data_IF_886669928540
#
_entry.id   IF_886669928540
#
_cell.length_a   1.000
_cell.length_b   1.000
_cell.length_c   1.000
_cell.angle_alpha   90.00
_cell.angle_beta   90.00
_cell.angle_gamma   90.00
#
_symmetry.space_group_name_H-M   'P 1'
#
loop_
_entity.id
_entity.type
_entity.pdbx_description
1 polymer ?
#
# COMPACT_ATOMS: atom_id res chain seq x y z
N UNK A 1 37.87 20.93 -44.47
CA UNK A 1 36.66 20.07 -44.70
C UNK A 1 36.05 19.28 -43.04
N UNK A 2 34.86 19.76 -43.33
CA UNK A 2 33.78 19.12 -42.20
C UNK A 2 33.68 17.95 -41.37
N UNK A 3 34.30 18.12 -39.77
CA UNK A 3 33.78 16.96 -39.08
C UNK A 3 32.61 16.66 -39.02
N UNK A 4 31.88 15.29 -39.60
CA UNK A 4 30.59 15.26 -39.39
C UNK A 4 30.45 14.53 -37.98
N UNK A 5 29.19 15.52 -37.43
CA UNK A 5 29.06 15.30 -36.09
C UNK A 5 27.99 14.30 -36.12
N UNK A 6 28.77 12.84 -35.36
CA UNK A 6 27.76 11.64 -35.01
C UNK A 6 26.78 11.99 -34.17
N UNK A 7 26.03 12.06 -34.06
CA UNK A 7 24.44 12.11 -33.41
C UNK A 7 24.33 10.78 -32.01
N UNK A 8 25.41 11.71 -31.09
CA UNK A 8 25.67 10.88 -29.71
C UNK A 8 24.42 11.06 -29.34
N UNK A 9 24.11 9.23 -28.61
CA UNK A 9 22.87 9.31 -28.56
C UNK A 9 22.36 9.50 -26.59
N UNK A 10 21.87 10.34 -26.65
CA UNK A 10 21.95 11.04 -25.32
C UNK A 10 21.19 10.07 -24.31
N UNK A 11 21.86 10.35 -22.86
CA UNK A 11 20.45 9.51 -21.65
C UNK A 11 19.34 9.89 -21.66
N UNK A 12 18.67 9.28 -21.92
CA UNK A 12 16.84 9.84 -21.20
C UNK A 12 16.82 9.91 -19.52
N UNK A 13 17.70 10.24 -18.97
CA UNK A 13 17.09 10.83 -17.58
C UNK A 13 17.89 12.47 -17.60
N UNK A 14 19.46 12.52 -17.77
CA UNK A 14 20.49 13.80 -17.39
C UNK A 14 20.94 14.33 -18.90
N UNK A 15 20.28 14.26 -20.34
CA UNK A 15 20.83 14.44 -21.68
C UNK A 15 22.25 14.08 -21.77
N UNK A 16 23.24 13.67 -20.83
CA UNK A 16 24.27 13.74 -21.13
C UNK A 16 24.73 12.31 -22.33
N UNK A 17 26.00 12.21 -23.19
CA UNK A 17 26.18 11.90 -24.07
C UNK A 17 26.36 10.06 -23.36
N UNK A 18 26.01 9.40 -24.30
CA UNK A 18 25.99 8.21 -23.86
C UNK A 18 27.13 7.65 -24.76
N UNK A 19 27.96 6.73 -23.83
CA UNK A 19 29.58 6.12 -24.59
C UNK A 19 29.10 3.93 -23.64
N UNK A 20 29.21 3.18 -24.87
CA UNK A 20 29.65 2.11 -25.01
C UNK A 20 27.89 1.63 -25.51
N UNK A 21 27.46 0.23 -25.24
CA UNK A 21 26.47 -0.40 -26.22
C UNK A 21 25.54 0.57 -26.69
N UNK A 22 25.41 0.27 -28.39
CA UNK A 22 24.40 0.51 -29.46
C UNK A 22 23.31 0.77 -28.45
N UNK A 23 22.28 -0.16 -27.54
CA UNK A 23 21.29 -0.35 -27.20
C UNK A 23 21.22 0.36 -25.61
N UNK A 24 22.15 0.76 -25.32
CA UNK A 24 22.05 1.87 -23.55
C UNK A 24 21.34 2.70 -24.06
N UNK A 25 20.32 3.41 -23.01
CA UNK A 25 19.65 3.94 -23.11
C UNK A 25 19.79 4.83 -21.80
N UNK A 26 20.58 5.26 -20.59
CA UNK A 26 20.99 5.79 -19.65
C UNK A 26 22.71 5.43 -19.88
N UNK A 27 23.13 6.57 -18.93
CA UNK A 27 24.22 6.81 -19.23
C UNK A 27 25.13 6.07 -17.43
N UNK A 28 24.16 5.86 -17.07
CA UNK A 28 24.66 5.40 -15.33
C UNK A 28 23.31 4.55 -14.88
N UNK A 29 23.57 3.59 -14.08
CA UNK A 29 22.61 2.49 -13.06
C UNK A 29 21.91 3.66 -12.51
N UNK A 30 22.63 4.93 -11.87
CA UNK A 30 21.64 5.56 -10.95
C UNK A 30 20.59 6.74 -11.92
N UNK A 31 21.36 7.09 -13.28
CA UNK A 31 20.19 7.95 -14.53
C UNK A 31 19.17 6.81 -14.64
N UNK A 32 19.15 5.62 -14.58
CA UNK A 32 18.33 4.35 -14.90
C UNK A 32 17.43 4.42 -14.26
N UNK A 33 17.61 4.16 -12.55
CA UNK A 33 16.72 4.24 -11.46
C UNK A 33 16.33 5.70 -10.96
N UNK A 34 16.58 6.39 -11.31
CA UNK A 34 15.98 8.14 -10.95
C UNK A 34 15.07 8.24 -12.01
N UNK A 35 15.48 8.27 -13.26
CA UNK A 35 13.88 7.98 -14.48
C UNK A 35 13.09 6.78 -14.45
N UNK A 36 13.73 5.72 -14.12
CA UNK A 36 12.38 4.97 -13.44
C UNK A 36 11.23 5.74 -12.18
N UNK A 37 12.03 6.00 -11.22
CA UNK A 37 11.33 6.62 -10.20
C UNK A 37 10.66 7.92 -10.06
N UNK A 38 11.40 9.07 -11.31
CA UNK A 38 10.18 9.94 -11.89
C UNK A 38 9.08 9.59 -12.78
N UNK A 39 9.15 8.95 -13.65
CA UNK A 39 7.84 8.37 -14.79
C UNK A 39 6.85 7.68 -13.40
N UNK A 40 7.36 6.34 -12.54
CA UNK A 40 6.95 5.20 -11.90
C UNK A 40 6.41 5.49 -10.33
N UNK A 41 7.28 6.71 -9.86
CA UNK A 41 7.48 6.82 -8.38
C UNK A 41 6.07 7.36 -7.53
N UNK A 42 5.06 8.00 -8.52
CA UNK A 42 3.83 8.38 -7.65
C UNK A 42 2.54 7.14 -7.69
N UNK A 43 2.70 6.78 -9.14
CA UNK A 43 2.12 5.48 -8.85
C UNK A 43 2.47 4.28 -7.75
N UNK A 44 3.60 4.57 -7.91
CA UNK A 44 4.08 3.12 -6.78
C UNK A 44 4.17 4.03 -5.17
N UNK A 45 3.89 5.37 -4.93
CA UNK A 45 3.86 5.84 -3.68
C UNK A 45 2.35 5.83 -3.66
N UNK A 46 1.57 6.40 -4.40
CA UNK A 46 0.39 6.10 -4.24
C UNK A 46 -0.23 4.57 -3.29
N UNK A 47 0.13 3.30 -4.26
CA UNK A 47 0.12 1.74 -3.57
C UNK A 47 0.71 1.59 -2.38
N UNK A 48 2.04 2.34 -2.11
CA UNK A 48 2.70 2.11 -0.92
C UNK A 48 2.11 2.89 0.26
N UNK A 49 1.48 4.36 -0.23
CA UNK A 49 0.87 4.74 1.08
C UNK A 49 -0.74 4.07 1.54
N UNK A 50 -1.77 3.27 0.54
CA UNK A 50 -2.69 2.65 0.80
C UNK A 50 -2.28 1.44 1.52
N UNK A 51 -1.36 0.56 0.73
CA UNK A 51 -0.91 -0.37 1.31
C UNK A 51 0.04 -0.70 3.37
N UNK A 52 0.20 1.02 3.58
CA UNK A 52 0.64 1.20 4.76
C UNK A 52 -0.38 1.32 5.95
N UNK A 53 -1.66 2.00 4.88
CA UNK A 53 -2.96 2.16 6.02
C UNK A 53 -3.51 0.84 5.75
N UNK A 54 -3.72 0.07 5.18
CA UNK A 54 -3.71 -1.36 5.09
C UNK A 54 -2.96 -2.00 6.59
N UNK A 55 -1.56 -1.90 6.18
CA UNK A 55 -0.49 -2.49 7.53
C UNK A 55 -1.03 -2.35 8.80
N UNK A 56 -1.26 -0.68 8.73
CA UNK A 56 -1.40 0.00 10.02
C UNK A 56 -2.98 -0.27 10.48
N UNK A 57 -3.86 -0.38 9.79
CA UNK A 57 -5.04 -0.56 10.35
C UNK A 57 -5.28 -3.08 10.66
N UNK A 58 -4.67 -3.52 10.01
CA UNK A 58 -4.62 -5.05 10.41
C UNK A 58 -3.60 -5.30 11.70
N UNK A 59 -2.47 -4.14 11.54
CA UNK A 59 -1.88 -4.46 12.98
C UNK A 59 -2.82 -3.91 14.39
N UNK A 60 -3.56 -2.74 14.26
CA UNK A 60 -4.58 -2.29 14.98
C UNK A 60 -5.42 -3.52 15.24
N UNK A 61 -6.34 -3.91 14.55
CA UNK A 61 -7.17 -4.91 14.67
C UNK A 61 -6.46 -6.08 15.62
N UNK A 62 -5.06 -6.39 15.12
CA UNK A 62 -4.80 -7.68 15.52
C UNK A 62 -4.54 -7.06 17.23
N UNK A 63 -3.61 -6.04 17.31
CA UNK A 63 -3.49 -5.72 18.88
C UNK A 63 -4.08 -5.85 19.86
N UNK A 64 -5.32 -5.30 19.44
CA UNK A 64 -6.68 -5.17 20.52
C UNK A 64 -7.82 -6.31 20.60
N UNK A 65 -7.21 -7.89 19.14
CA UNK A 65 -7.62 -8.83 19.62
C UNK A 65 -6.92 -9.79 20.08
N UNK A 66 -5.92 -9.48 20.73
CA UNK A 66 -5.14 -10.24 21.80
C UNK A 66 -5.20 -9.60 22.98
N UNK A 67 -5.11 -8.31 23.15
CA UNK A 67 -5.39 -7.80 24.19
C UNK A 67 -7.04 -7.88 25.11
N UNK A 68 -7.96 -8.17 23.98
CA UNK A 68 -9.63 -8.19 24.63
C UNK A 68 -9.75 -9.75 24.76
N UNK A 69 -8.92 -10.83 24.38
CA UNK A 69 -9.15 -12.35 24.52
C UNK A 69 -10.60 -13.05 23.39
N UNK A 70 -10.00 -12.85 22.42
CA UNK A 70 -10.94 -13.17 20.85
C UNK A 70 -12.47 -13.53 21.10
N UNK A 71 -13.38 -11.95 21.52
CA UNK A 71 -14.42 -11.75 21.37
C UNK A 71 -15.38 -10.95 22.05
N UNK A 72 -14.42 -9.91 22.58
CA UNK A 72 -14.91 -8.31 23.57
C UNK A 72 -15.29 -7.51 22.54
N UNK A 73 -16.65 -7.01 23.00
CA UNK A 73 -16.59 -5.48 22.52
C UNK A 73 -15.80 -4.55 22.77
N UNK A 74 -15.30 -4.01 21.75
CA UNK A 74 -14.03 -3.12 21.85
C UNK A 74 -14.65 -1.69 21.49
N UNK A 75 -14.78 -0.04 22.33
CA UNK A 75 -15.35 1.22 21.53
C UNK A 75 -14.95 1.35 20.18
N UNK A 76 -15.48 1.78 19.46
CA UNK A 76 -15.14 2.32 17.78
C UNK A 76 -13.83 2.89 18.20
N UNK A 77 -14.41 4.12 19.12
CA UNK A 77 -13.45 5.67 19.64
C UNK A 77 -11.81 4.86 20.01
N UNK A 78 -11.47 3.79 20.25
CA UNK A 78 -10.23 2.83 20.63
C UNK A 78 -9.65 2.64 19.27
N UNK A 79 -9.87 2.46 17.68
CA UNK A 79 -9.80 2.16 17.03
C UNK A 79 -8.83 3.51 16.39
N UNK A 80 -9.49 4.60 16.20
CA UNK A 80 -9.87 6.32 15.89
C UNK A 80 -8.51 6.52 16.96
N UNK A 81 -8.32 6.42 17.91
CA UNK A 81 -7.26 7.22 18.89
C UNK A 81 -5.83 6.16 18.36
N UNK A 82 -5.76 4.77 17.76
CA UNK A 82 -4.80 4.27 17.21
C UNK A 82 -4.51 4.96 15.93
N UNK A 83 -5.15 5.68 15.54
CA UNK A 83 -5.23 5.89 14.06
C UNK A 83 -5.74 5.04 12.86
N UNK A 84 -6.74 4.43 12.79
CA UNK A 84 -7.42 3.68 11.95
C UNK A 84 -7.98 4.36 11.17
N UNK A 85 -8.24 3.81 9.66
CA UNK A 85 -8.88 4.37 9.03
C UNK A 85 -9.68 3.40 7.98
N UNK A 86 -11.00 3.98 8.30
CA UNK A 86 -12.04 2.69 8.08
C UNK A 86 -12.10 3.08 6.77
N UNK A 87 -11.71 3.64 5.68
CA UNK A 87 -11.55 3.80 4.73
C UNK A 87 -10.76 2.80 3.58
N UNK A 88 -9.82 2.28 4.55
CA UNK A 88 -8.97 1.09 4.14
C UNK A 88 -9.27 -0.12 4.23
N UNK A 89 -9.90 -1.47 3.47
CA UNK A 89 -10.29 -2.43 4.12
C UNK A 89 -9.83 -3.16 2.42
N UNK A 90 -9.11 -4.18 3.09
CA UNK A 90 -9.26 -5.75 1.32
C UNK A 90 -10.54 -6.20 0.93
N UNK A 91 -11.42 -6.12 1.81
CA UNK A 91 -12.96 -6.90 1.54
C UNK A 91 -14.17 -6.87 2.57
N UNK A 92 -15.30 -6.98 1.99
CA UNK A 92 -16.06 -6.82 3.02
C UNK A 92 -17.28 -8.03 2.93
N UNK A 93 -17.75 -8.77 3.63
CA UNK A 93 -18.31 -9.64 4.16
C UNK A 93 -19.49 -9.65 4.77
N UNK A 94 -20.68 -9.99 4.01
CA UNK A 94 -22.07 -10.02 4.82
C UNK A 94 -22.18 -11.58 5.19
N UNK A 95 -22.65 -12.01 6.20
CA UNK A 95 -22.97 -13.55 6.79
C UNK A 95 -24.43 -13.84 7.52
N UNK A 96 -25.15 -13.20 7.26
CA UNK A 96 -26.67 -13.27 7.97
C UNK A 96 -26.65 -11.56 7.66
N UNK A 97 -28.28 -11.60 7.93
CA UNK A 97 -29.62 -10.01 7.79
C UNK A 97 -28.94 -9.30 9.08
N UNK A 98 -28.34 -8.08 8.26
CA UNK A 98 -27.22 -7.04 9.24
C UNK A 98 -26.01 -7.31 9.38
N UNK A 99 -25.71 -8.19 9.13
CA UNK A 99 -24.36 -8.27 9.75
C UNK A 99 -23.42 -8.48 8.97
N UNK A 100 -22.22 -7.42 8.29
CA UNK A 100 -21.71 -6.65 8.30
C UNK A 100 -20.44 -7.19 8.18
N UNK A 101 -19.41 -7.58 7.76
CA UNK A 101 -17.81 -7.55 8.35
C UNK A 101 -16.65 -6.75 7.50
N UNK A 102 -16.55 -5.76 7.83
CA UNK A 102 -14.82 -5.19 6.79
C UNK A 102 -13.75 -5.94 7.39
N UNK A 103 -12.82 -5.83 6.24
CA UNK A 103 -11.64 -6.71 6.77
C UNK A 103 -10.30 -5.87 5.98
N UNK A 104 -9.26 -6.43 7.05
CA UNK A 104 -8.16 -6.16 6.75
C UNK A 104 -7.24 -7.75 6.29
N UNK A 105 -7.22 -7.74 5.51
CA UNK A 105 -6.36 -8.90 5.34
C UNK A 105 -7.62 -9.98 6.31
N UNK A 106 -6.54 -10.69 7.12
CA UNK A 106 -7.30 -11.81 8.41
C UNK A 106 -8.13 -10.99 8.93
N UNK A 107 -7.85 -9.97 9.67
CA UNK A 107 -8.52 -9.49 10.46
C UNK A 107 -9.30 -8.42 10.46
N UNK A 108 -11.12 -8.81 11.09
CA UNK A 108 -12.22 -8.31 10.58
C UNK A 108 -12.71 -7.40 11.66
N UNK A 109 -13.66 -6.52 11.59
CA UNK A 109 -14.20 -6.61 12.30
C UNK A 109 -15.98 -6.04 12.21
N UNK A 110 -17.05 -5.94 13.17
CA UNK A 110 -18.54 -5.85 12.89
C UNK A 110 -18.73 -4.92 13.65
N UNK A 111 -19.33 -3.51 13.36
CA UNK A 111 -20.21 -2.66 14.31
C UNK A 111 -21.31 -3.08 14.96
N UNK A 112 -21.08 -3.51 16.16
CA UNK A 112 -22.22 -3.97 17.11
C UNK A 112 -22.81 -2.95 18.39
N UNK A 113 -23.38 -1.78 17.76
CA UNK A 113 -23.95 -1.01 18.36
C UNK A 113 -24.04 0.12 17.72
N UNK A 114 -24.13 1.42 18.13
CA UNK A 114 -23.62 2.83 18.45
C UNK A 114 -22.31 3.04 17.98
N UNK A 115 -21.42 2.71 18.70
CA UNK A 115 -20.02 2.72 19.15
C UNK A 115 -19.04 1.89 19.77
N UNK A 116 -19.80 0.63 19.26
CA UNK A 116 -19.04 -0.65 19.30
C UNK A 116 -18.68 -1.24 18.38
N UNK A 117 -17.91 -2.35 18.26
CA UNK A 117 -17.00 -3.25 17.35
C UNK A 117 -16.85 -4.26 17.93
N UNK A 118 -17.20 -5.39 17.46
CA UNK A 118 -16.45 -6.88 17.68
C UNK A 118 -15.42 -7.42 16.48
N UNK A 119 -14.39 -7.39 16.82
CA UNK A 119 -13.21 -7.78 16.17
C UNK A 119 -13.16 -9.26 16.05
N UNK A 120 -12.90 -9.96 14.67
CA UNK A 120 -12.82 -11.38 14.14
C UNK A 120 -11.44 -11.76 13.75
N UNK A 121 -10.92 -12.77 13.60
CA UNK A 121 -9.91 -13.47 12.49
C UNK A 121 -10.24 -14.20 12.27
N UNK A 122 -9.83 -14.24 10.59
CA UNK A 122 -10.36 -15.29 9.77
C UNK A 122 -9.18 -16.11 9.11
N UNK A 123 -8.91 -17.14 9.99
CA UNK A 123 -7.83 -18.45 9.92
C UNK A 123 -8.21 -18.76 8.72
N UNK A 124 -9.13 -18.89 7.67
CA UNK A 124 -9.15 -19.64 6.51
C UNK A 124 -9.37 -18.66 5.33
N UNK A 125 -9.08 -18.73 4.46
CA UNK A 125 -9.41 -18.64 2.96
C UNK A 125 -10.34 -19.40 2.16
N UNK A 126 -11.78 -19.54 2.29
CA UNK A 126 -12.29 -19.96 1.50
C UNK A 126 -13.20 -19.17 0.68
#
# INVERSE_FOLDING_TARGET
MHIMETNAKQCLHCAKKIAGRTDKKFCSNHCRSSYHNHFYGDKSNYMRRVNSLLLRNRKILADLFAMHRSSANVPLSELYLKGFSPSHFTHQQKKAKNQLYTYCYEFGYQITGKDCIKIIQQTSIE
#
